data_IF_329052716156
#
_entry.id   IF_329052716156
#
_cell.length_a   1.000
_cell.length_b   1.000
_cell.length_c   1.000
_cell.angle_alpha   90.00
_cell.angle_beta   90.00
_cell.angle_gamma   90.00
#
_symmetry.space_group_name_H-M   'P 1'
#
loop_
_entity.id
_entity.type
_entity.pdbx_description
1 polymer ?
#
# COMPACT_ATOMS: atom_id res chain seq x y z
N UNK A 1 5.73 -1.08 -30.09
CA UNK A 1 5.93 -2.42 -29.36
C UNK A 1 6.70 -1.95 -28.29
N UNK A 2 6.04 -2.26 -26.97
CA UNK A 2 7.04 -2.30 -25.52
C UNK A 2 7.51 -3.75 -25.52
N UNK A 3 8.49 -3.77 -25.02
CA UNK A 3 9.05 -5.20 -25.30
C UNK A 3 8.72 -5.78 -23.13
N UNK A 4 7.93 -6.57 -23.28
CA UNK A 4 7.34 -7.27 -22.30
C UNK A 4 7.83 -7.40 -20.91
N UNK A 5 8.57 -6.24 -20.06
CA UNK A 5 9.47 -7.22 -19.28
C UNK A 5 9.77 -7.99 -18.25
N UNK A 6 10.28 -8.62 -17.56
CA UNK A 6 11.13 -9.85 -17.23
C UNK A 6 9.73 -10.07 -15.56
N UNK A 7 8.88 -8.61 -15.48
CA UNK A 7 8.12 -8.89 -14.23
C UNK A 7 6.52 -8.66 -14.58
N UNK A 8 6.51 -8.86 -15.97
CA UNK A 8 4.98 -9.53 -17.08
C UNK A 8 4.36 -10.92 -17.43
N UNK A 9 5.70 -11.75 -17.45
CA UNK A 9 5.31 -13.11 -17.61
C UNK A 9 6.20 -14.50 -16.30
N UNK A 10 5.33 -14.14 -14.92
CA UNK A 10 5.90 -14.87 -13.55
C UNK A 10 5.21 -16.22 -14.10
N UNK A 11 6.13 -17.51 -14.10
CA UNK A 11 5.90 -18.27 -13.82
C UNK A 11 4.83 -18.56 -13.16
N UNK A 12 4.53 -19.67 -13.83
CA UNK A 12 2.90 -20.01 -12.94
C UNK A 12 3.50 -21.27 -11.30
N UNK A 13 3.00 -19.83 -10.24
CA UNK A 13 3.70 -21.18 -9.29
C UNK A 13 2.69 -22.05 -8.82
N UNK A 14 2.89 -23.37 -8.42
CA UNK A 14 2.23 -24.46 -7.62
C UNK A 14 1.72 -23.59 -6.06
N UNK A 15 0.33 -24.21 -5.49
CA UNK A 15 0.50 -23.99 -4.12
C UNK A 15 1.56 -24.21 -3.15
N UNK A 16 2.22 -25.40 -3.77
CA UNK A 16 3.24 -26.37 -2.57
C UNK A 16 4.35 -25.72 -2.92
N UNK A 17 4.83 -24.97 -3.87
CA UNK A 17 6.11 -24.22 -4.34
C UNK A 17 5.45 -22.69 -3.85
N UNK A 18 4.60 -22.10 -3.56
CA UNK A 18 4.37 -21.08 -3.03
C UNK A 18 4.65 -21.41 -1.06
N UNK A 19 4.36 -22.22 -0.63
CA UNK A 19 4.22 -22.77 0.82
C UNK A 19 5.78 -22.81 0.78
N UNK A 20 6.41 -23.42 0.36
CA UNK A 20 7.77 -23.56 0.57
C UNK A 20 8.46 -22.42 0.36
N UNK A 21 8.74 -21.24 -0.46
CA UNK A 21 8.67 -20.23 -0.92
C UNK A 21 9.18 -19.22 0.83
N UNK A 22 7.74 -19.48 1.21
CA UNK A 22 7.04 -18.78 2.03
C UNK A 22 7.96 -19.32 3.41
N UNK A 23 7.91 -20.05 3.42
CA UNK A 23 8.53 -21.09 4.47
C UNK A 23 10.00 -20.85 4.74
N UNK A 24 10.54 -20.59 3.79
CA UNK A 24 11.81 -20.04 3.50
C UNK A 24 12.34 -18.77 3.31
N UNK A 25 11.20 -17.48 3.61
CA UNK A 25 11.10 -16.44 3.76
C UNK A 25 11.97 -16.29 2.24
N UNK A 26 11.84 -16.48 1.00
CA UNK A 26 12.04 -16.14 -0.36
C UNK A 26 10.74 -15.40 -0.94
N UNK A 27 11.34 -14.41 -1.37
CA UNK A 27 9.79 -13.93 -2.33
C UNK A 27 9.77 -14.65 -3.36
N UNK A 28 8.72 -13.98 -4.71
CA UNK A 28 8.79 -14.64 -6.04
C UNK A 28 9.60 -13.54 -6.81
N UNK A 29 10.12 -12.18 -6.53
CA UNK A 29 11.15 -11.80 -7.02
C UNK A 29 12.42 -12.45 -7.28
N UNK A 30 12.77 -12.83 -5.71
CA UNK A 30 14.09 -13.38 -5.37
C UNK A 30 14.04 -15.23 -6.42
N UNK A 31 12.87 -16.00 -6.31
CA UNK A 31 12.54 -17.71 -6.66
C UNK A 31 12.64 -17.52 -8.37
N UNK A 32 12.11 -15.61 -8.98
CA UNK A 32 12.37 -15.56 -10.41
C UNK A 32 13.49 -14.95 -10.59
N UNK A 33 14.40 -14.15 -10.01
CA UNK A 33 15.79 -13.92 -10.36
C UNK A 33 15.12 -12.49 -10.76
N UNK A 34 14.48 -11.62 -10.18
CA UNK A 34 13.90 -10.42 -10.36
C UNK A 34 14.93 -9.52 -9.78
N UNK A 35 15.85 -8.57 -10.20
CA UNK A 35 16.41 -8.08 -9.43
C UNK A 35 15.23 -6.88 -8.31
N UNK A 36 16.33 -5.88 -7.75
CA UNK A 36 15.60 -5.32 -6.70
C UNK A 36 15.48 -3.93 -7.47
N UNK A 37 16.40 -3.71 -8.24
CA UNK A 37 16.55 -2.40 -9.55
C UNK A 37 15.14 -2.22 -10.11
N UNK A 38 14.65 -3.70 -11.01
CA UNK A 38 13.41 -4.33 -11.57
C UNK A 38 12.48 -3.44 -10.83
N UNK A 39 12.29 -3.92 -9.55
CA UNK A 39 10.96 -3.89 -8.76
C UNK A 39 11.02 -2.11 -8.48
N UNK A 40 12.28 -1.38 -8.35
CA UNK A 40 12.12 -0.03 -8.28
C UNK A 40 11.86 0.65 -9.24
N UNK A 41 12.42 0.02 -10.10
CA UNK A 41 12.04 1.25 -11.50
C UNK A 41 10.39 0.66 -11.68
N UNK A 42 9.61 -0.16 -11.88
CA UNK A 42 8.36 -1.13 -11.43
C UNK A 42 7.53 0.11 -10.85
N UNK A 43 7.89 0.17 -9.33
CA UNK A 43 7.50 0.94 -8.58
C UNK A 43 7.51 2.43 -8.65
N UNK A 44 8.17 3.22 -9.89
CA UNK A 44 8.54 4.79 -9.75
C UNK A 44 7.66 4.44 -10.97
N UNK A 45 7.43 4.10 -12.19
CA UNK A 45 6.24 3.60 -13.10
C UNK A 45 4.89 4.10 -12.07
N UNK A 46 4.73 3.04 -11.56
CA UNK A 46 3.77 2.84 -10.26
C UNK A 46 2.54 4.56 -9.58
N UNK A 47 4.31 4.63 -9.28
CA UNK A 47 4.00 6.25 -8.82
C UNK A 47 3.93 7.11 -9.11
N UNK A 48 4.78 7.11 -10.49
CA UNK A 48 4.48 8.19 -11.82
C UNK A 48 3.10 8.40 -11.98
N UNK A 49 2.60 7.59 -12.26
CA UNK A 49 0.67 7.19 -12.76
C UNK A 49 -0.08 7.40 -11.54
N UNK A 50 0.73 7.41 -10.34
CA UNK A 50 -0.64 7.93 -8.93
C UNK A 50 0.00 9.54 -9.15
N UNK A 51 1.31 9.93 -9.68
CA UNK A 51 1.12 11.64 -9.12
C UNK A 51 0.50 12.17 -10.38
N UNK A 52 0.43 12.02 -11.56
CA UNK A 52 -0.58 11.81 -12.54
C UNK A 52 -2.03 11.53 -11.84
N UNK A 53 -2.46 10.96 -11.16
CA UNK A 53 -3.88 10.65 -11.12
C UNK A 53 -4.94 9.48 -11.66
N UNK A 54 -3.57 8.66 -12.43
CA UNK A 54 -3.79 7.94 -13.25
C UNK A 54 -4.02 6.62 -12.55
N UNK A 55 -4.79 6.11 -11.04
CA UNK A 55 -4.86 5.09 -10.85
C UNK A 55 -5.36 3.88 -11.19
N UNK A 56 -6.09 3.82 -12.37
CA UNK A 56 -5.87 2.86 -12.63
C UNK A 56 -5.10 2.12 -13.36
N UNK A 57 -4.06 2.94 -13.97
CA UNK A 57 -3.03 2.54 -14.93
C UNK A 57 -1.92 2.51 -13.59
N UNK A 58 -1.63 2.84 -12.58
CA UNK A 58 -0.87 2.89 -11.45
C UNK A 58 -1.62 1.15 -10.93
N UNK A 59 -2.25 0.82 -10.84
CA UNK A 59 -3.17 -0.09 -9.83
C UNK A 59 -2.28 -1.74 -10.25
N UNK A 60 -2.44 -1.63 -11.07
CA UNK A 60 -1.48 -3.40 -12.07
C UNK A 60 -0.18 -3.53 -11.34
N UNK A 61 -0.03 -2.43 -11.61
CA UNK A 61 2.19 -2.07 -10.82
C UNK A 61 2.19 -2.62 -9.71
N UNK A 62 1.28 -2.09 -9.01
CA UNK A 62 0.99 -2.40 -7.61
C UNK A 62 0.88 -3.64 -7.44
N UNK A 63 -0.42 -4.10 -7.40
CA UNK A 63 -0.17 -5.68 -7.70
C UNK A 63 0.85 -6.61 -8.09
N UNK A 64 0.88 -6.39 -8.90
CA UNK A 64 2.11 -7.09 -9.41
C UNK A 64 3.30 -7.40 -8.28
N UNK A 65 3.90 -6.09 -7.89
CA UNK A 65 4.90 -5.33 -6.79
C UNK A 65 4.61 -6.58 -5.63
N UNK A 66 3.25 -6.26 -4.63
CA UNK A 66 3.12 -6.58 -3.73
C UNK A 66 2.90 -7.99 -4.00
N UNK A 67 2.20 -9.02 -5.29
CA UNK A 67 2.51 -10.17 -5.60
C UNK A 67 4.09 -10.56 -5.29
N UNK A 68 5.07 -9.76 -6.09
CA UNK A 68 6.46 -10.23 -6.38
C UNK A 68 7.48 -10.08 -4.91
N UNK A 69 7.06 -8.90 -3.84
CA UNK A 69 7.73 -8.44 -3.25
C UNK A 69 6.70 -8.56 -2.23
N UNK A 70 6.33 -9.02 -1.06
CA UNK A 70 4.93 -8.86 -0.03
C UNK A 70 5.29 -8.35 0.92
N UNK A 71 7.02 -7.76 1.12
CA UNK A 71 7.35 -7.58 2.29
C UNK A 71 8.16 -5.75 2.37
N UNK A 72 7.68 -5.62 0.97
CA UNK A 72 8.05 -4.26 0.93
C UNK A 72 6.97 -3.24 1.12
N UNK A 73 6.87 -2.25 2.04
CA UNK A 73 5.99 -1.86 2.77
C UNK A 73 5.16 -0.72 1.98
N UNK A 74 6.20 0.17 1.32
CA UNK A 74 5.75 1.03 -0.06
C UNK A 74 4.88 0.59 -0.78
N UNK A 75 4.94 -1.03 -1.06
CA UNK A 75 4.20 -1.54 -2.35
C UNK A 75 2.87 -1.55 -1.75
N UNK A 76 2.45 -2.31 -0.63
CA UNK A 76 1.17 -1.82 -0.36
C UNK A 76 0.80 -0.99 0.58
N UNK A 77 1.04 0.44 0.70
CA UNK A 77 0.81 1.67 0.67
C UNK A 77 0.47 2.17 -0.48
N UNK A 78 1.72 2.02 -1.66
CA UNK A 78 0.90 2.88 -2.88
C UNK A 78 -0.37 1.90 -3.74
N UNK A 79 -0.16 0.49 -3.41
CA UNK A 79 -1.24 -0.04 -4.00
C UNK A 79 -2.69 0.20 -3.14
N UNK A 80 -2.93 0.86 -1.56
CA UNK A 80 -4.27 1.56 -0.91
C UNK A 80 -4.40 2.34 -1.45
N UNK A 81 -3.10 3.40 -1.62
CA UNK A 81 -3.97 4.62 -1.72
C UNK A 81 -4.39 4.32 -3.07
N UNK A 82 -4.08 3.50 -4.22
CA UNK A 82 -4.39 3.52 -5.78
C UNK A 82 -5.57 3.29 -5.75
N UNK A 83 -6.12 1.97 -4.74
CA UNK A 83 -7.28 1.60 -4.39
C UNK A 83 -8.25 2.22 -4.37
N UNK A 84 -7.99 3.08 -3.28
CA UNK A 84 -8.96 3.81 -2.88
C UNK A 84 -9.27 5.18 -3.45
N UNK A 85 -8.65 5.71 -4.10
CA UNK A 85 -8.56 6.73 -5.17
C UNK A 85 -9.99 5.64 -6.28
N UNK A 86 -10.24 4.76 -6.90
CA UNK A 86 -10.39 4.13 -7.62
C UNK A 86 -11.90 3.77 -6.87
N UNK A 87 -12.10 4.11 -5.67
CA UNK A 87 -13.06 4.03 -4.95
C UNK A 87 -13.30 2.52 -4.08
N UNK A 88 -12.56 1.87 -4.30
CA UNK A 88 -12.46 0.40 -3.69
C UNK A 88 -12.19 0.53 -2.04
N UNK A 89 -12.75 0.61 -1.32
CA UNK A 89 -12.14 1.13 0.03
C UNK A 89 -11.83 -0.13 0.55
N UNK A 90 -12.74 -0.96 0.85
CA UNK A 90 -12.45 -2.27 1.72
C UNK A 90 -11.38 -2.66 1.43
N UNK A 91 -11.08 -2.95 0.27
CA UNK A 91 -9.31 -3.44 -0.46
C UNK A 91 -8.02 -2.58 -0.14
N UNK A 92 -8.71 -1.42 -0.41
CA UNK A 92 -7.22 -0.03 -0.05
C UNK A 92 -7.45 -0.18 1.46
N UNK A 93 -8.08 -0.46 2.48
CA UNK A 93 -8.13 -0.37 3.70
C UNK A 93 -7.31 -1.53 4.39
N UNK A 94 -7.23 -2.29 3.85
CA UNK A 94 -6.81 -3.95 3.93
C UNK A 94 -5.22 -4.00 3.65
N UNK A 95 -5.15 -3.45 2.30
CA UNK A 95 -3.72 -2.88 2.23
C UNK A 95 -2.75 -2.09 2.68
N UNK A 96 -3.35 -1.04 3.27
CA UNK A 96 -3.08 0.07 4.05
C UNK A 96 -2.72 -0.56 5.10
N UNK A 97 -3.84 -1.34 6.19
CA UNK A 97 -3.67 -1.99 6.92
C UNK A 97 -2.06 -3.40 7.13
N UNK A 98 -1.29 -3.80 6.25
CA UNK A 98 -0.24 -4.68 6.22
C UNK A 98 0.99 -3.42 6.16
N UNK A 99 0.73 -2.18 5.05
CA UNK A 99 1.69 -0.97 5.46
C UNK A 99 1.96 -0.54 6.85
N UNK A 100 0.65 -0.66 7.49
CA UNK A 100 0.80 0.06 9.19
C UNK A 100 1.11 -1.24 9.40
N UNK A 101 1.18 -2.32 9.98
CA UNK A 101 1.90 -3.57 10.62
C UNK A 101 3.11 -3.86 10.33
N UNK A 102 3.46 -2.85 9.08
CA UNK A 102 4.80 -2.83 9.20
C UNK A 102 5.95 -1.91 9.64
N UNK A 103 5.02 -1.09 9.72
CA UNK A 103 5.71 0.42 10.29
C UNK A 103 4.77 1.25 11.01
N UNK A 104 4.16 0.61 12.45
CA UNK A 104 2.76 0.99 13.45
C UNK A 104 3.42 2.14 13.71
N UNK A 105 4.68 3.14 13.99
CA UNK A 105 5.02 4.25 14.04
C UNK A 105 4.49 5.68 12.67
N UNK A 106 4.32 5.13 11.63
CA UNK A 106 4.07 5.97 10.48
C UNK A 106 2.07 6.16 10.69
N UNK A 107 1.84 7.71 10.43
CA UNK A 107 0.66 8.13 10.68
C UNK A 107 -0.22 7.91 9.17
N UNK A 108 0.71 7.87 8.45
CA UNK A 108 0.31 8.27 6.98
C UNK A 108 -0.74 6.46 6.34
N UNK A 109 -0.58 5.27 6.54
CA UNK A 109 -1.41 4.45 6.78
C UNK A 109 -2.75 4.60 6.90
N UNK A 110 -2.30 4.71 8.47
CA UNK A 110 -3.87 4.83 9.81
C UNK A 110 -5.00 6.29 9.14
N UNK A 111 -4.34 7.45 8.34
CA UNK A 111 -5.22 8.27 7.75
C UNK A 111 -5.45 7.83 7.18
N UNK A 112 -5.27 7.26 5.94
CA UNK A 112 -5.81 6.36 4.66
C UNK A 112 -7.20 5.66 4.90
N UNK A 113 -6.96 4.88 6.21
CA UNK A 113 -7.62 4.27 6.57
C UNK A 113 -8.98 4.65 6.92
N UNK A 114 -8.54 5.86 8.21
CA UNK A 114 -9.83 6.67 8.74
C UNK A 114 -10.42 7.26 6.86
N UNK A 115 -9.95 7.52 6.19
CA UNK A 115 -10.49 8.31 5.09
C UNK A 115 -11.50 7.36 4.25
N UNK A 116 -11.02 6.10 4.05
CA UNK A 116 -11.88 5.02 3.42
C UNK A 116 -13.03 4.57 4.36
N UNK A 117 -12.94 4.05 5.76
CA UNK A 117 -13.73 4.71 6.56
C UNK A 117 -14.94 5.33 6.47
N UNK A 118 -14.50 6.39 6.63
CA UNK A 118 -15.35 8.00 6.19
C UNK A 118 -16.56 7.74 4.71
N UNK A 119 -15.87 6.88 3.78
CA UNK A 119 -16.39 6.65 2.30
C UNK A 119 -17.05 5.63 2.76
N UNK A 120 -16.94 5.19 3.76
CA UNK A 120 -18.08 3.20 4.30
C UNK A 120 -19.19 3.92 4.69
N UNK A 121 -19.16 5.20 4.93
CA UNK A 121 -20.14 5.38 6.34
C UNK A 121 -19.85 4.92 7.63
N UNK A 122 -18.93 4.39 7.66
CA UNK A 122 -18.11 3.22 8.68
C UNK A 122 -17.38 4.50 9.97
N UNK A 123 -18.23 5.37 10.24
CA UNK A 123 -17.82 6.58 11.58
C UNK A 123 -16.92 6.26 12.63
N UNK A 124 -17.31 5.40 13.11
CA UNK A 124 -16.90 4.69 14.72
C UNK A 124 -15.79 4.17 14.18
N UNK A 125 -15.30 3.66 13.49
CA UNK A 125 -14.14 2.86 13.03
C UNK A 125 -13.01 4.17 12.56
N UNK A 126 -13.61 5.16 11.83
CA UNK A 126 -12.89 6.15 11.20
C UNK A 126 -12.22 7.17 12.46
N UNK A 127 -13.23 7.82 13.57
CA UNK A 127 -12.26 8.21 14.59
C UNK A 127 -11.64 7.46 15.30
N UNK A 128 -11.95 6.08 15.44
CA UNK A 128 -10.64 5.50 16.10
C UNK A 128 -9.37 5.62 15.29
N UNK A 129 -9.59 5.41 14.44
CA UNK A 129 -8.56 5.46 13.36
C UNK A 129 -7.58 7.23 12.96
N UNK A 130 -8.62 7.68 12.92
CA UNK A 130 -8.01 9.64 13.20
C UNK A 130 -7.31 9.18 14.83
N UNK A 131 -7.94 9.15 15.67
CA UNK A 131 -7.57 9.01 17.00
C UNK A 131 -5.91 8.72 16.98
N UNK A 132 -6.02 7.29 16.55
CA UNK A 132 -4.71 6.51 16.75
C UNK A 132 -3.81 6.86 15.60
N UNK A 133 -3.98 7.96 14.35
CA UNK A 133 -3.16 8.47 13.90
C UNK A 133 -2.59 9.67 14.07
N UNK A 134 -3.51 10.67 14.91
CA UNK A 134 -2.97 11.46 15.63
C UNK A 134 -1.54 11.45 16.84
N UNK A 135 -1.97 10.01 17.26
CA UNK A 135 -1.32 9.82 18.60
C UNK A 135 0.25 8.98 18.00
N UNK A 136 -0.27 8.41 16.77
CA UNK A 136 1.22 8.34 15.74
C UNK A 136 2.06 9.14 15.29
N UNK A 137 0.97 10.31 14.91
CA UNK A 137 2.05 11.94 14.26
C UNK A 137 2.78 12.36 15.64
N UNK A 138 2.81 12.07 16.97
CA UNK A 138 3.30 12.88 18.09
C UNK A 138 5.25 12.33 18.14
N UNK A 139 5.23 10.78 17.45
CA UNK A 139 6.47 9.85 17.67
C UNK A 139 7.40 10.80 16.94
N UNK A 140 7.20 11.88 15.77
CA UNK A 140 8.27 12.59 14.93
C UNK A 140 7.64 13.85 14.85
N UNK A 141 8.27 14.98 14.65
CA UNK A 141 7.70 16.32 14.37
C UNK A 141 7.35 16.21 13.40
N UNK A 142 7.61 15.57 12.21
CA UNK A 142 7.30 15.92 10.68
C UNK A 142 5.82 15.48 10.44
N UNK A 143 5.80 15.14 11.16
CA UNK A 143 4.38 14.58 11.38
C UNK A 143 3.29 15.71 11.46
N UNK A 144 3.79 16.57 12.06
CA UNK A 144 2.77 17.82 12.53
C UNK A 144 1.81 18.49 11.17
N UNK A 145 1.97 18.52 9.89
CA UNK A 145 0.74 18.87 9.19
C UNK A 145 -0.75 17.59 9.19
N UNK A 146 -0.09 16.79 9.24
CA UNK A 146 -0.62 15.64 9.05
C UNK A 146 -1.40 15.04 10.47
N UNK A 147 -1.12 15.34 11.85
CA UNK A 147 -1.45 15.55 13.20
C UNK A 147 -2.98 16.65 12.56
N UNK A 148 -2.87 17.56 12.46
CA UNK A 148 -3.38 18.71 12.11
C UNK A 148 -4.93 18.65 11.22
N UNK A 149 -4.39 17.86 10.11
CA UNK A 149 -5.37 17.32 9.06
C UNK A 149 -6.13 16.26 9.43
N UNK A 150 -4.95 15.60 10.66
CA UNK A 150 -6.32 14.13 11.50
C UNK A 150 -7.42 14.64 12.43
N UNK A 151 -7.06 15.87 13.02
CA UNK A 151 -7.52 16.12 13.61
C UNK A 151 -9.37 17.51 13.14
N UNK A 152 -8.49 17.75 12.25
CA UNK A 152 -9.55 18.69 11.64
C UNK A 152 -10.85 17.74 10.69
N UNK A 153 -10.53 16.52 10.14
CA UNK A 153 -11.40 15.47 9.66
C UNK A 153 -11.85 14.69 11.15
N UNK A 154 -11.21 14.52 12.47
CA UNK A 154 -12.14 14.12 13.21
C UNK A 154 -13.18 14.99 14.19
N UNK A 155 -12.95 16.38 14.12
CA UNK A 155 -13.96 17.70 14.23
C UNK A 155 -15.18 17.63 13.06
N UNK A 156 -14.94 17.05 12.43
CA UNK A 156 -15.95 17.29 11.17
C UNK A 156 -16.92 15.56 10.99
N UNK A 157 -16.50 14.77 11.79
CA UNK A 157 -17.20 13.77 11.36
C UNK A 157 -18.05 13.62 12.66
#
# INVERSE_FOLDING_TARGET
>A
MNPKGPIEDLPPFQASQLQALFEQGISLAEASNITPQALEDKYRIAYDHCQAGEFDLALPHFVQLVTLQPYDRRFHLGLGIAMKQEGQYEQAAQSLTVALLMDACDPAPTVQIAECLIKMDMLVGAREALQTAIQQSYIDAKHTPLREYAQSMLDSI
#
